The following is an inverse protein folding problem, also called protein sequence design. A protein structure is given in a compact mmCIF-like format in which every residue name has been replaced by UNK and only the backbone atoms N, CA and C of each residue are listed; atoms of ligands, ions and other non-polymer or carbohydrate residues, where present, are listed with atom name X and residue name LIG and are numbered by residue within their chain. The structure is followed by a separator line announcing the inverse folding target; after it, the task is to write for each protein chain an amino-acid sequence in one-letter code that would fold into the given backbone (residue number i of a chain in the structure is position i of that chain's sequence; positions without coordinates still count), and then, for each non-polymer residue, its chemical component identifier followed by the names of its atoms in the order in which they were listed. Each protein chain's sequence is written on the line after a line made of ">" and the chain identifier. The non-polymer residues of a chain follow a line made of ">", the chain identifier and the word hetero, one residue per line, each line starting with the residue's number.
data_IF_680683690157
#
_entry.id   IF_680683690157
#
_cell.length_a   1.000
_cell.length_b   1.000
_cell.length_c   1.000
_cell.angle_alpha   90.00
_cell.angle_beta   90.00
_cell.angle_gamma   90.00
#
_symmetry.space_group_name_H-M   'P 1'
#
loop_
_entity.id
_entity.type
_entity.pdbx_description
1 polymer ?
#
# COMPACT_ATOMS: atom_id res chain seq x y z
N UNK A 1 1.90 -12.28 -38.54
CA UNK A 1 1.87 -10.99 -39.41
C UNK A 1 0.92 -9.73 -39.07
N UNK A 2 -0.02 -9.37 -38.53
CA UNK A 2 -0.47 -8.52 -38.23
C UNK A 2 -0.19 -8.71 -36.53
N UNK A 3 -0.75 -9.71 -35.87
CA UNK A 3 0.01 -9.94 -34.47
C UNK A 3 1.31 -9.34 -34.27
N UNK A 4 2.52 -9.93 -35.57
CA UNK A 4 3.84 -9.47 -34.84
C UNK A 4 4.16 -8.31 -35.03
N UNK A 5 3.03 -7.48 -35.94
CA UNK A 5 3.48 -5.71 -36.15
C UNK A 5 2.79 -5.44 -34.55
N UNK A 6 1.59 -5.74 -34.19
CA UNK A 6 1.18 -5.31 -32.84
C UNK A 6 2.12 -5.08 -31.61
N UNK A 7 2.90 -6.56 -31.61
CA UNK A 7 3.45 -6.65 -30.66
C UNK A 7 4.98 -6.45 -30.23
N UNK A 8 5.60 -6.19 -32.04
CA UNK A 8 6.76 -4.75 -32.51
C UNK A 8 6.11 -2.97 -31.97
N UNK A 9 4.67 -2.73 -32.02
CA UNK A 9 4.29 -1.57 -31.52
C UNK A 9 4.39 -1.61 -30.14
N UNK A 10 3.60 -2.52 -29.22
CA UNK A 10 4.21 -2.31 -28.35
C UNK A 10 5.17 -2.52 -27.15
N UNK A 11 6.19 -3.60 -27.79
CA UNK A 11 7.51 -3.57 -27.50
C UNK A 11 8.41 -2.35 -27.51
N UNK A 12 8.19 -1.12 -28.55
CA UNK A 12 8.86 -0.12 -28.90
C UNK A 12 8.28 0.70 -27.70
N UNK A 13 6.83 0.82 -27.79
CA UNK A 13 6.47 1.69 -26.58
C UNK A 13 7.12 1.21 -24.86
N UNK A 14 7.10 0.16 -24.99
CA UNK A 14 7.47 -0.39 -23.35
C UNK A 14 8.97 -0.01 -23.22
N UNK A 15 9.78 -0.24 -24.61
CA UNK A 15 11.30 0.35 -24.47
C UNK A 15 11.40 1.74 -24.52
N UNK A 16 10.82 2.54 -24.55
CA UNK A 16 10.52 3.68 -24.91
C UNK A 16 10.20 4.63 -23.56
N UNK A 17 9.37 3.75 -22.62
CA UNK A 17 9.21 4.47 -21.47
C UNK A 17 10.64 3.76 -20.23
N UNK A 18 10.95 2.16 -20.62
CA UNK A 18 11.68 2.27 -20.33
C UNK A 18 13.13 3.26 -20.02
N UNK A 19 13.19 3.49 -21.00
CA UNK A 19 14.30 4.84 -21.34
C UNK A 19 14.06 6.23 -20.62
N UNK A 20 12.79 6.42 -20.06
CA UNK A 20 12.90 7.55 -19.35
C UNK A 20 12.40 7.28 -18.06
N UNK A 21 12.32 5.84 -17.01
CA UNK A 21 12.17 5.49 -15.70
C UNK A 21 13.30 4.94 -15.29
N UNK A 22 13.48 5.11 -14.31
CA UNK A 22 14.64 4.54 -13.52
C UNK A 22 14.77 3.11 -13.23
N UNK A 23 15.55 2.11 -13.77
CA UNK A 23 15.95 1.32 -14.05
C UNK A 23 16.44 0.46 -12.37
N UNK A 24 14.63 -0.17 -11.96
CA UNK A 24 14.71 -0.56 -10.83
C UNK A 24 13.41 -1.63 -11.11
N UNK A 25 13.62 -2.35 -10.02
CA UNK A 25 12.58 -3.46 -10.35
C UNK A 25 10.76 -3.32 -10.09
N UNK A 26 11.04 -2.29 -8.98
CA UNK A 26 9.56 -1.64 -9.27
C UNK A 26 9.19 -1.07 -11.10
N UNK A 27 9.84 -0.84 -11.59
CA UNK A 27 10.06 -0.04 -12.84
C UNK A 27 9.80 -0.87 -13.37
N UNK A 28 10.49 -2.10 -13.82
CA UNK A 28 10.18 -3.56 -14.57
C UNK A 28 8.73 -4.04 -13.90
N UNK A 29 7.96 -3.93 -13.15
CA UNK A 29 6.79 -4.05 -12.30
C UNK A 29 5.67 -3.26 -13.09
N UNK A 30 5.92 -1.95 -13.16
CA UNK A 30 5.21 -0.83 -13.59
C UNK A 30 4.83 -1.45 -15.11
N UNK A 31 6.43 -1.47 -16.19
CA UNK A 31 6.25 -1.45 -17.34
C UNK A 31 5.41 -3.43 -17.62
N UNK A 32 5.43 -3.93 -17.18
CA UNK A 32 4.93 -5.47 -17.04
C UNK A 32 2.85 -5.07 -16.58
N UNK A 33 2.86 -4.38 -16.44
CA UNK A 33 1.16 -3.98 -15.57
C UNK A 33 0.84 -3.00 -17.44
N UNK A 34 1.95 -2.19 -17.46
CA UNK A 34 1.25 -1.23 -18.61
C UNK A 34 1.30 -2.23 -19.41
N UNK A 35 2.17 -3.23 -19.94
CA UNK A 35 1.94 -4.36 -20.99
C UNK A 35 1.05 -5.02 -21.14
N UNK A 36 0.29 -5.79 -19.91
CA UNK A 36 -0.92 -6.17 -19.53
C UNK A 36 -1.81 -5.57 -20.25
N UNK A 37 -2.25 -4.00 -19.57
CA UNK A 37 -3.22 -3.33 -19.71
C UNK A 37 -3.37 -2.57 -21.18
N UNK A 38 -2.39 -2.50 -22.03
CA UNK A 38 -2.29 -2.29 -23.25
C UNK A 38 -3.13 -3.91 -24.15
N UNK A 39 -2.64 -4.73 -23.55
CA UNK A 39 -3.38 -6.11 -24.33
C UNK A 39 -4.50 -6.48 -23.86
N UNK A 40 -4.92 -6.43 -22.61
CA UNK A 40 -6.32 -6.10 -22.61
C UNK A 40 -7.24 -5.15 -22.95
N UNK A 41 -6.76 -3.71 -22.90
CA UNK A 41 -7.32 -2.39 -23.45
C UNK A 41 -7.93 -2.92 -25.08
N UNK A 42 -6.98 -3.23 -25.82
CA UNK A 42 -7.01 -3.30 -27.18
C UNK A 42 -7.86 -5.11 -27.19
N UNK A 43 -7.71 -5.94 -26.56
CA UNK A 43 -8.57 -6.91 -26.63
C UNK A 43 -10.41 -6.63 -27.07
N UNK A 44 -10.57 -5.58 -25.72
CA UNK A 44 -11.85 -4.92 -25.32
C UNK A 44 -12.33 -4.14 -26.03
N UNK A 45 -11.50 -3.35 -26.66
CA UNK A 45 -11.98 -2.48 -27.99
C UNK A 45 -12.47 -3.71 -29.44
N UNK A 46 -11.20 -4.45 -29.48
CA UNK A 46 -11.73 -5.56 -30.40
C UNK A 46 -12.84 -5.98 -30.14
N UNK A 47 -13.38 -6.28 -29.12
CA UNK A 47 -14.64 -7.19 -28.79
C UNK A 47 -15.75 -6.19 -28.97
N UNK A 48 -15.82 -4.74 -28.93
CA UNK A 48 -16.99 -4.24 -28.63
C UNK A 48 -16.82 -3.28 -30.33
N UNK A 49 -15.95 -3.05 -31.21
CA UNK A 49 -15.67 -3.04 -32.71
C UNK A 49 -15.24 -4.07 -33.24
N UNK A 50 -15.70 -5.35 -33.64
CA UNK A 50 -14.81 -5.71 -34.33
C UNK A 50 -14.68 -5.73 -35.63
N UNK A 51 -15.25 -4.46 -36.55
CA UNK A 51 -15.12 -4.53 -37.70
C UNK A 51 -13.83 -2.98 -38.00
N UNK A 52 -13.64 -3.04 -36.59
CA UNK A 52 -12.65 -1.45 -36.84
C UNK A 52 -10.90 -2.07 -36.67
N UNK A 53 -10.31 -1.37 -37.69
CA UNK A 53 -9.01 -1.78 -38.00
C UNK A 53 -8.17 -2.16 -36.36
N UNK A 54 -7.53 -3.14 -36.37
CA UNK A 54 -6.77 -2.93 -34.98
C UNK A 54 -5.43 -2.58 -34.91
N UNK A 55 -4.83 -1.76 -36.07
CA UNK A 55 -3.93 -0.77 -35.94
C UNK A 55 -4.39 0.22 -35.48
N UNK A 56 -5.66 0.91 -36.19
CA UNK A 56 -6.69 1.93 -35.22
C UNK A 56 -6.88 2.12 -33.68
N UNK A 57 -6.97 0.61 -33.05
CA UNK A 57 -7.56 0.69 -31.76
C UNK A 57 -6.34 0.45 -31.24
N UNK A 58 -5.35 0.12 -31.45
CA UNK A 58 -4.47 0.36 -30.44
C UNK A 58 -3.36 1.40 -30.52
N UNK A 59 -3.49 2.55 -31.86
CA UNK A 59 -3.39 4.17 -31.34
C UNK A 59 -4.29 4.74 -30.74
N UNK A 60 -5.41 4.22 -30.82
CA UNK A 60 -6.39 4.71 -29.64
C UNK A 60 -6.07 4.27 -27.50
N UNK A 61 -5.86 2.59 -28.04
CA UNK A 61 -4.98 2.67 -26.98
C UNK A 61 -3.62 3.16 -26.20
N UNK A 62 -2.50 3.50 -27.33
CA UNK A 62 -1.48 4.61 -26.96
C UNK A 62 -2.12 5.95 -26.36
N UNK A 63 -2.96 6.54 -26.77
CA UNK A 63 -3.20 7.97 -26.61
C UNK A 63 -4.35 8.11 -25.28
N UNK A 64 -4.77 6.46 -25.18
CA UNK A 64 -5.31 6.55 -23.95
C UNK A 64 -3.92 6.66 -22.60
N UNK A 65 -3.02 6.20 -22.94
CA UNK A 65 -2.33 5.86 -22.07
C UNK A 65 -0.89 6.88 -21.87
N UNK A 66 -1.33 7.87 -23.07
CA UNK A 66 -0.55 8.73 -22.86
C UNK A 66 0.95 8.52 -23.26
N UNK A 67 1.59 9.90 -23.64
CA UNK A 67 3.46 9.48 -23.49
C UNK A 67 4.68 8.91 -22.33
N UNK A 68 4.88 8.17 -22.65
CA UNK A 68 6.66 7.63 -22.13
C UNK A 68 6.24 8.52 -20.63
N UNK A 69 6.89 10.06 -21.11
CA UNK A 69 6.94 10.81 -20.14
C UNK A 69 5.89 11.08 -19.28
N UNK A 70 4.55 11.17 -19.74
CA UNK A 70 3.53 10.87 -18.53
C UNK A 70 3.60 9.66 -17.84
N UNK A 71 3.84 8.85 -18.24
CA UNK A 71 3.82 7.63 -17.38
C UNK A 71 5.09 8.05 -16.16
N UNK A 72 5.93 8.76 -16.50
CA UNK A 72 7.23 8.65 -15.72
C UNK A 72 7.19 9.81 -14.82
N UNK A 73 6.29 10.88 -14.79
CA UNK A 73 5.41 11.81 -13.94
C UNK A 73 4.52 11.19 -13.07
N UNK A 74 3.86 10.44 -13.55
CA UNK A 74 2.78 9.89 -12.74
C UNK A 74 3.67 8.25 -11.29
N UNK A 75 4.86 7.74 -12.10
CA UNK A 75 5.67 7.73 -11.39
C UNK A 75 6.21 7.80 -9.97
N UNK A 76 6.71 8.97 -10.53
CA UNK A 76 7.65 10.11 -9.68
C UNK A 76 6.68 10.55 -8.87
N UNK A 77 5.34 10.94 -9.06
CA UNK A 77 4.43 11.88 -8.02
C UNK A 77 4.05 10.74 -7.20
N UNK A 78 3.81 9.47 -7.42
CA UNK A 78 3.12 8.25 -6.48
C UNK A 78 4.56 7.52 -5.65
N UNK A 79 5.68 7.87 -6.20
CA UNK A 79 6.96 7.40 -5.01
C UNK A 79 7.02 8.72 -4.00
N UNK A 80 6.66 9.54 -4.63
CA UNK A 80 6.73 10.81 -3.58
C UNK A 80 5.18 10.97 -2.53
N UNK A 81 4.54 10.46 -2.94
CA UNK A 81 3.26 10.55 -2.18
C UNK A 81 3.19 9.13 -1.74
N UNK A 82 3.86 8.20 -1.75
CA UNK A 82 3.56 6.44 -0.75
C UNK A 82 4.64 6.78 0.29
N UNK A 83 5.68 7.39 0.13
CA UNK A 83 6.92 7.66 1.35
C UNK A 83 6.10 8.40 2.04
N UNK A 84 5.35 9.16 1.39
CA UNK A 84 4.62 10.58 2.97
C UNK A 84 3.32 9.41 3.63
N UNK A 85 2.63 8.73 2.89
CA UNK A 85 1.29 8.13 3.52
C UNK A 85 1.36 7.40 4.28
N UNK A 86 2.42 6.35 4.21
CA UNK A 86 2.44 4.98 5.06
C UNK A 86 3.00 5.10 6.53
N UNK A 87 4.54 5.87 6.46
CA UNK A 87 5.02 6.67 7.75
C UNK A 87 3.82 7.03 8.89
N UNK A 88 3.28 8.30 8.39
CA UNK A 88 1.88 8.59 9.06
C UNK A 88 0.85 8.17 9.54
N UNK A 89 0.48 7.01 8.84
CA UNK A 89 -0.95 6.39 9.03
C UNK A 89 -0.54 5.30 10.44
N UNK A 90 1.11 4.15 9.76
CA UNK A 90 1.57 3.67 10.66
C UNK A 90 1.87 4.07 12.67
N UNK A 91 2.13 5.51 12.22
CA UNK A 91 2.68 6.27 13.36
C UNK A 91 1.56 6.60 13.97
N UNK A 92 0.41 7.11 13.37
CA UNK A 92 -1.21 7.87 14.00
C UNK A 92 -1.60 6.63 14.52
N UNK A 93 -1.26 4.87 13.98
CA UNK A 93 -2.04 3.89 14.51
C UNK A 93 -1.69 3.29 15.70
N UNK A 94 -0.32 3.48 15.88
CA UNK A 94 0.23 2.96 16.79
C UNK A 94 0.55 4.29 17.71
N UNK A 95 0.02 5.02 17.59
CA UNK A 95 0.21 6.55 19.06
C UNK A 95 -1.52 6.28 19.57
N UNK A 96 -2.59 6.16 18.29
CA UNK A 96 -3.88 5.86 19.07
C UNK A 96 -3.61 3.98 19.76
N UNK A 97 -3.19 3.33 19.50
CA UNK A 97 -3.41 2.17 20.20
C UNK A 97 -2.13 2.25 21.62
N UNK A 98 -1.49 2.99 22.05
CA UNK A 98 -1.14 3.45 23.17
C UNK A 98 -2.03 4.22 24.20
N UNK A 99 -2.59 5.51 23.49
CA UNK A 99 -3.41 6.13 23.95
C UNK A 99 -4.76 5.21 24.51
N UNK A 100 -5.36 4.45 23.52
CA UNK A 100 -6.53 3.83 24.24
C UNK A 100 -6.10 2.97 25.64
N UNK A 101 -4.98 1.97 25.26
CA UNK A 101 -3.83 1.28 26.51
C UNK A 101 -4.07 2.27 27.69
N UNK A 102 -3.77 3.70 27.49
CA UNK A 102 -3.47 5.04 28.75
C UNK A 102 -4.62 5.00 29.24
N UNK A 103 -5.63 4.86 28.79
CA UNK A 103 -7.14 5.11 29.03
C UNK A 103 -7.87 4.22 29.61
N UNK A 104 -7.26 2.80 29.50
CA UNK A 104 -8.34 1.59 29.73
C UNK A 104 -7.34 1.48 31.16
N UNK A 105 -6.14 1.22 31.17
CA UNK A 105 -5.22 1.57 32.61
C UNK A 105 -5.69 2.71 33.47
N UNK A 106 -6.00 4.04 33.31
CA UNK A 106 -6.59 4.45 33.76
C UNK A 106 -8.19 4.60 34.79
N UNK A 107 -8.77 4.06 33.74
CA UNK A 107 -10.37 4.00 34.11
C UNK A 107 -10.21 2.38 34.90
N UNK A 108 -9.42 1.37 34.79
CA UNK A 108 -9.27 0.19 35.58
C UNK A 108 -8.72 0.67 37.29
N UNK A 109 -7.70 1.89 36.87
CA UNK A 109 -6.90 1.90 38.74
C UNK A 109 -8.24 2.94 39.12
N UNK A 110 -9.17 3.75 38.24
CA UNK A 110 -10.46 4.46 38.98
C UNK A 110 -10.84 3.58 39.50
N UNK A 111 -11.80 2.16 39.18
CA UNK A 111 -12.63 1.30 39.57
C UNK A 111 -11.69 0.99 41.04
N UNK A 112 -10.70 0.42 40.56
CA UNK A 112 -10.13 -0.27 42.06
C UNK A 112 -10.53 0.48 43.56
N UNK A 113 -9.89 1.39 43.10
CA UNK A 113 -9.91 2.52 43.96
C UNK A 113 -11.11 3.12 44.44
N UNK A 114 -12.12 2.63 43.63
CA UNK A 114 -13.53 3.41 44.01
C UNK A 114 -14.02 1.63 45.08
N UNK A 115 -13.94 0.49 44.58
CA UNK A 115 -14.09 -0.62 44.86
C UNK A 115 -13.59 -1.14 46.20
N UNK A 116 -12.32 -0.36 46.39
CA UNK A 116 -11.56 -0.40 47.65
C UNK A 116 -11.22 0.66 48.83
N UNK A 117 -12.54 1.60 48.58
CA UNK A 117 -13.22 2.88 49.44
C UNK A 117 -11.68 3.11 49.52
N UNK A 118 -10.56 3.93 48.84
CA UNK A 118 -9.44 3.98 49.01
C UNK A 118 -8.22 3.49 50.03
N UNK A 119 -8.72 2.00 50.57
CA UNK A 119 -7.93 0.78 50.95
C UNK A 119 -6.46 1.07 50.27
N UNK A 120 -6.51 1.00 49.12
CA UNK A 120 -5.51 0.66 47.85
C UNK A 120 -5.58 2.54 47.49
N UNK A 121 -3.85 2.52 47.46
CA UNK A 121 -3.25 3.94 47.02
C UNK A 121 -3.78 4.06 45.24
N UNK A 122 -3.80 4.94 44.35
CA UNK A 122 -3.72 4.82 43.56
C UNK A 122 -2.64 4.82 42.65
N UNK A 123 -1.85 5.42 43.22
CA UNK A 123 -0.43 5.27 42.25
C UNK A 123 0.23 3.68 42.43
N UNK A 124 -0.75 2.80 43.51
CA UNK A 124 -0.21 1.42 43.17
C UNK A 124 -0.67 0.23 42.67
N UNK A 125 -1.81 1.05 42.33
CA UNK A 125 -3.17 0.01 41.63
C UNK A 125 -2.62 0.46 39.92
N UNK A 126 -2.43 1.51 39.86
CA UNK A 126 -1.81 2.39 38.20
C UNK A 126 -0.12 1.06 38.45
N UNK A 127 0.45 1.17 39.11
CA UNK A 127 1.85 0.23 39.68
C UNK A 127 1.91 -1.32 38.80
N UNK A 128 0.58 -1.97 39.32
CA UNK A 128 0.25 -3.16 39.60
C UNK A 128 -0.22 -3.22 37.80
N UNK A 129 -1.22 -2.21 37.66
CA UNK A 129 -1.92 -2.12 35.74
C UNK A 129 -0.84 -2.07 35.00
N UNK A 130 0.31 -1.29 35.05
CA UNK A 130 1.68 -1.04 34.33
C UNK A 130 2.04 -2.48 34.19
N UNK A 131 2.22 -3.02 35.40
CA UNK A 131 3.34 -4.30 35.29
C UNK A 131 2.32 -5.04 34.17
N UNK A 132 1.11 -5.71 34.38
CA UNK A 132 0.65 -6.80 33.61
C UNK A 132 0.34 -5.89 32.03
N UNK A 133 0.45 -4.98 31.80
CA UNK A 133 0.43 -4.70 30.45
C UNK A 133 2.18 -4.81 29.69
N UNK A 134 3.16 -4.78 30.95
CA UNK A 134 4.59 -4.92 30.35
C UNK A 134 4.43 -6.27 30.05
N UNK A 135 3.77 -7.49 30.82
CA UNK A 135 3.72 -9.02 30.68
C UNK A 135 3.12 -9.25 29.43
N UNK A 136 1.71 -8.71 29.72
CA UNK A 136 1.22 -9.48 28.65
C UNK A 136 1.47 -8.89 26.89
N UNK A 137 2.53 -8.02 27.17
CA UNK A 137 3.38 -6.93 25.83
C UNK A 137 4.13 -8.04 25.53
N UNK A 138 5.01 -8.55 26.59
CA UNK A 138 6.59 -9.78 26.44
C UNK A 138 5.59 -11.07 26.50
N UNK A 139 4.83 -11.03 26.91
CA UNK A 139 3.86 -12.87 26.60
C UNK A 139 3.60 -12.67 24.98
N UNK A 140 3.06 -11.45 24.21
CA UNK A 140 2.45 -11.36 23.17
C UNK A 140 3.69 -11.91 22.37
N UNK A 141 4.47 -10.95 22.26
CA UNK A 141 6.08 -10.52 21.67
C UNK A 141 6.58 -12.46 21.71
N UNK A 142 6.55 -13.01 22.84
CA UNK A 142 6.96 -14.78 22.86
C UNK A 142 5.99 -15.42 22.29
N UNK A 143 4.61 -15.20 22.25
CA UNK A 143 4.01 -15.53 21.41
C UNK A 143 4.07 -15.56 19.97
N UNK A 144 4.72 -14.65 19.10
CA UNK A 144 5.07 -14.53 17.81
C UNK A 144 6.69 -15.24 17.11
N UNK A 145 7.28 -15.51 18.36
CA UNK A 145 8.23 -15.95 17.72
C UNK A 145 8.28 -17.27 18.14
N UNK A 146 6.67 -18.30 17.96
CA UNK A 146 6.90 -19.74 18.11
C UNK A 146 5.84 -20.14 16.98
N UNK A 147 5.32 -19.21 16.21
CA UNK A 147 4.48 -19.86 15.01
C UNK A 147 5.57 -20.37 14.16
N UNK A 148 6.10 -21.48 13.54
CA UNK A 148 6.48 -21.54 12.51
C UNK A 148 6.13 -21.03 10.85
#
# INVERSE_FOLDING_TARGET
>A
MENERIERRIDDYIQSARGVLPDTFETEDLLEDVRAHIYESLQHKTEQRPEADTELLLKEVFNELGEPEDIAEAFGEQRIGEDRTDDDYRTWKILGSIVVKIVVVILAAWVVNQITNGMVDFWLAVGVLLVFVVLEWFLRNWQFEREP
#
